data_IF_193788340228
#
_entry.id   IF_193788340228
#
_cell.length_a   1.000
_cell.length_b   1.000
_cell.length_c   1.000
_cell.angle_alpha   90.00
_cell.angle_beta   90.00
_cell.angle_gamma   90.00
#
_symmetry.space_group_name_H-M   'P 1'
#
loop_
_entity.id
_entity.type
_entity.pdbx_description
1 polymer ?
#
# COMPACT_ATOMS: atom_id res chain seq x y z
N UNK A 1 -53.33 -7.67 18.28
CA UNK A 1 -52.57 -7.72 20.08
C UNK A 1 -51.57 -6.61 20.19
N UNK A 2 -52.20 -5.47 20.24
CA UNK A 2 -51.55 -4.63 20.94
C UNK A 2 -51.34 -4.50 22.62
N UNK A 3 -49.63 -4.00 22.64
CA UNK A 3 -49.23 -3.64 23.71
C UNK A 3 -48.53 -2.39 23.68
N UNK A 4 -48.94 -1.55 24.07
CA UNK A 4 -47.98 -0.46 24.60
C UNK A 4 -47.52 -0.38 25.94
N UNK A 5 -46.48 -0.65 26.47
CA UNK A 5 -46.06 1.22 28.23
C UNK A 5 -44.84 1.50 27.90
N UNK A 6 -44.39 2.65 28.91
CA UNK A 6 -44.69 3.79 28.25
C UNK A 6 -43.28 4.41 29.27
N UNK A 7 -43.00 5.65 28.94
CA UNK A 7 -42.49 6.81 29.18
C UNK A 7 -42.01 6.94 31.13
N UNK A 8 -41.37 7.27 31.64
CA UNK A 8 -41.42 8.06 32.94
C UNK A 8 -40.03 9.04 32.65
N UNK A 9 -40.83 10.38 33.07
CA UNK A 9 -39.75 11.60 33.32
C UNK A 9 -39.88 11.18 34.77
N UNK A 10 -38.81 11.79 35.61
CA UNK A 10 -38.51 13.01 36.69
C UNK A 10 -37.66 13.83 36.73
N UNK A 11 -37.80 14.73 37.09
CA UNK A 11 -36.77 16.10 37.19
C UNK A 11 -36.92 16.67 38.98
N UNK A 12 -36.32 17.13 39.49
CA UNK A 12 -35.64 17.60 40.64
C UNK A 12 -34.65 18.12 40.67
N UNK A 13 -34.30 19.24 40.26
CA UNK A 13 -34.05 20.72 41.42
C UNK A 13 -33.26 20.68 42.61
N UNK A 14 -32.24 21.20 42.13
CA UNK A 14 -31.40 22.99 43.02
C UNK A 14 -30.74 21.96 44.75
N UNK A 15 -29.45 22.56 44.80
CA UNK A 15 -28.98 23.63 45.96
C UNK A 15 -27.80 23.61 45.81
N UNK A 16 -27.22 24.49 45.42
CA UNK A 16 -26.23 25.65 46.17
C UNK A 16 -26.38 26.16 46.93
N UNK A 17 -25.82 26.79 48.74
CA UNK A 17 -24.21 27.07 48.59
C UNK A 17 -23.61 27.07 49.53
N UNK A 18 -22.52 28.01 50.39
CA UNK A 18 -21.79 29.08 49.69
C UNK A 18 -20.74 29.01 50.14
N UNK A 19 -19.98 29.95 49.64
CA UNK A 19 -18.26 30.76 49.92
C UNK A 19 -18.08 31.02 51.44
N UNK A 20 -17.03 31.28 51.80
CA UNK A 20 -15.93 32.14 52.64
C UNK A 20 -15.05 32.28 52.75
N UNK A 21 -14.07 33.44 52.23
CA UNK A 21 -12.36 34.35 52.85
C UNK A 21 -11.14 33.84 53.33
N UNK A 22 -10.53 34.83 52.51
CA UNK A 22 -9.39 34.92 52.50
C UNK A 22 -8.54 34.68 53.55
N UNK A 23 -7.04 34.24 52.94
CA UNK A 23 -5.40 34.55 54.08
C UNK A 23 -4.96 35.28 52.68
N UNK A 24 -4.21 36.55 53.10
CA UNK A 24 -2.89 36.99 52.47
C UNK A 24 -1.78 36.61 52.98
N UNK A 25 -1.00 36.72 52.45
CA UNK A 25 0.29 36.82 52.55
C UNK A 25 1.48 35.86 52.03
N UNK A 26 2.40 36.28 51.16
CA UNK A 26 3.45 36.27 50.50
C UNK A 26 4.07 36.49 49.24
N UNK A 27 4.59 37.94 48.70
CA UNK A 27 5.25 38.35 47.87
C UNK A 27 6.41 37.56 47.20
N UNK A 28 6.87 36.73 46.60
CA UNK A 28 8.25 36.63 46.11
C UNK A 28 8.02 36.43 44.74
N UNK A 29 8.48 37.55 43.73
CA UNK A 29 8.46 37.80 42.60
C UNK A 29 9.64 36.92 42.26
N UNK A 30 9.22 35.87 41.12
CA UNK A 30 9.55 35.57 40.34
C UNK A 30 9.57 36.04 38.89
N UNK A 31 10.11 36.19 38.02
CA UNK A 31 9.70 36.47 36.35
C UNK A 31 10.12 35.30 35.76
N UNK A 32 8.98 34.37 36.10
CA UNK A 32 8.70 33.55 34.73
C UNK A 32 8.37 34.22 33.41
N UNK A 33 9.42 34.17 32.72
CA UNK A 33 9.66 34.24 30.98
C UNK A 33 8.42 33.70 30.58
N UNK A 34 7.48 35.03 30.14
CA UNK A 34 5.75 33.72 29.18
C UNK A 34 6.74 34.14 28.40
N UNK A 35 6.99 32.87 27.40
CA UNK A 35 7.34 32.70 26.18
C UNK A 35 7.21 30.90 26.17
N UNK A 36 6.05 30.74 26.00
CA UNK A 36 5.59 29.63 25.27
C UNK A 36 6.16 29.34 23.59
N UNK A 37 6.96 28.92 23.63
CA UNK A 37 7.56 28.81 22.01
C UNK A 37 6.35 28.00 21.47
N UNK A 38 5.84 28.98 20.19
CA UNK A 38 4.47 28.13 19.62
C UNK A 38 4.73 26.78 19.53
N UNK A 39 3.68 25.84 19.57
CA UNK A 39 3.95 24.46 19.04
C UNK A 39 4.58 24.33 17.58
N UNK A 40 5.40 24.15 17.61
CA UNK A 40 6.22 23.53 16.89
C UNK A 40 5.34 22.58 15.95
N UNK A 41 4.89 22.54 15.30
CA UNK A 41 4.07 22.01 14.16
C UNK A 41 5.04 21.05 13.69
N UNK A 42 6.34 20.21 14.39
CA UNK A 42 6.97 19.55 13.68
C UNK A 42 6.02 18.55 12.37
N UNK A 43 6.56 19.07 10.96
CA UNK A 43 6.44 18.52 10.32
C UNK A 43 6.95 16.79 9.94
N UNK A 44 6.39 16.32 11.01
CA UNK A 44 7.46 14.86 11.30
C UNK A 44 6.37 13.98 9.95
N UNK A 45 6.66 14.27 8.80
CA UNK A 45 6.75 13.82 7.21
C UNK A 45 7.03 12.91 6.56
N UNK A 46 8.33 12.75 7.35
CA UNK A 46 9.45 11.68 7.07
C UNK A 46 9.83 10.34 7.46
N UNK A 47 10.19 9.59 6.83
CA UNK A 47 10.42 8.08 7.10
C UNK A 47 11.65 8.10 7.60
N UNK A 48 12.50 7.63 8.12
CA UNK A 48 13.94 7.37 9.19
C UNK A 48 14.33 5.79 8.48
N UNK A 49 15.12 5.68 7.97
CA UNK A 49 16.17 4.48 7.75
C UNK A 49 16.91 4.46 8.99
N UNK A 50 17.33 2.57 9.37
CA UNK A 50 17.48 2.39 10.77
C UNK A 50 19.28 3.10 10.78
N UNK A 51 19.98 3.58 10.15
CA UNK A 51 21.24 4.74 10.55
C UNK A 51 20.57 5.80 10.89
N UNK A 52 19.39 6.20 10.89
CA UNK A 52 19.06 7.83 11.29
C UNK A 52 18.75 9.00 10.14
N UNK A 53 19.18 8.62 8.89
CA UNK A 53 18.91 9.43 8.17
C UNK A 53 17.06 9.59 7.36
N UNK A 54 16.91 10.72 7.06
CA UNK A 54 15.49 10.77 7.46
C UNK A 54 15.39 11.22 4.99
N UNK A 55 14.08 10.87 4.87
CA UNK A 55 13.89 10.56 3.56
C UNK A 55 12.33 10.53 3.61
N UNK A 56 11.82 10.81 2.01
CA UNK A 56 10.78 11.03 1.19
C UNK A 56 10.45 9.79 0.54
N UNK A 57 9.49 9.64 0.19
CA UNK A 57 8.81 8.89 -0.96
C UNK A 57 8.11 10.65 -1.78
N UNK A 58 8.64 10.15 -3.17
CA UNK A 58 8.33 11.63 -4.10
C UNK A 58 7.50 10.38 -5.47
N UNK A 59 6.67 11.15 -5.91
CA UNK A 59 6.23 10.60 -6.92
C UNK A 59 6.65 10.36 -8.06
N UNK A 60 6.96 9.08 -9.16
CA UNK A 60 8.25 9.03 -9.97
C UNK A 60 7.23 8.78 -11.16
N UNK A 61 5.80 7.89 -11.00
CA UNK A 61 5.26 6.93 -12.22
C UNK A 61 3.47 7.83 -11.61
N UNK A 62 2.94 7.92 -12.48
CA UNK A 62 1.55 7.60 -12.31
C UNK A 62 0.73 7.17 -13.26
N UNK A 63 0.24 5.79 -13.13
CA UNK A 63 -0.60 4.95 -13.86
C UNK A 63 -2.20 5.48 -13.38
N UNK A 64 -2.75 6.11 -14.64
CA UNK A 64 -4.12 6.39 -13.83
C UNK A 64 -4.90 7.16 -15.30
N UNK A 65 -6.24 7.02 -15.26
CA UNK A 65 -7.08 7.39 -16.44
C UNK A 65 -6.74 7.14 -17.68
N UNK A 66 -7.02 7.88 -18.79
CA UNK A 66 -7.15 7.54 -19.93
C UNK A 66 -5.74 6.90 -20.64
N UNK A 67 -4.58 7.45 -19.90
CA UNK A 67 -3.17 7.41 -20.26
C UNK A 67 -2.65 6.12 -19.42
N UNK A 68 -3.52 5.07 -18.48
CA UNK A 68 -2.81 4.13 -18.17
C UNK A 68 -2.26 3.04 -19.23
N UNK A 69 -3.13 2.67 -19.86
CA UNK A 69 -2.28 1.59 -21.04
C UNK A 69 -1.05 2.11 -21.97
N UNK A 70 -1.09 3.31 -21.60
CA UNK A 70 0.32 4.12 -22.58
C UNK A 70 1.56 3.41 -21.84
N UNK A 71 1.49 3.08 -20.91
CA UNK A 71 3.17 2.76 -20.30
C UNK A 71 2.46 0.54 -19.78
N UNK A 72 2.00 0.28 -20.60
CA UNK A 72 1.95 -1.16 -20.34
C UNK A 72 2.00 -1.86 -21.83
N UNK A 73 3.10 -3.12 -22.30
CA UNK A 73 2.76 -3.91 -22.95
C UNK A 73 1.74 -5.00 -22.65
N UNK A 74 1.06 -5.64 -24.28
CA UNK A 74 0.44 -6.70 -23.88
C UNK A 74 0.85 -7.92 -24.29
N UNK A 75 1.29 -8.71 -23.22
CA UNK A 75 1.77 -9.98 -23.82
C UNK A 75 0.22 -10.93 -24.27
N UNK A 76 1.04 -11.56 -25.05
CA UNK A 76 0.19 -12.33 -26.30
C UNK A 76 0.98 -14.15 -26.40
N UNK A 77 1.43 -14.38 -25.62
CA UNK A 77 1.86 -15.59 -25.40
C UNK A 77 1.31 -16.62 -24.76
N UNK A 78 1.94 -17.85 -25.16
CA UNK A 78 1.17 -18.82 -24.03
C UNK A 78 1.32 -18.75 -22.78
N UNK A 79 0.99 -19.03 -21.64
CA UNK A 79 0.74 -18.53 -20.66
C UNK A 79 2.38 -19.50 -19.72
N UNK A 80 2.95 -18.87 -19.31
CA UNK A 80 4.31 -19.58 -18.47
C UNK A 80 3.29 -20.66 -17.18
N UNK A 81 2.05 -20.39 -16.54
CA UNK A 81 1.91 -21.27 -15.57
C UNK A 81 0.91 -22.21 -16.17
N UNK A 82 0.62 -22.48 -17.45
CA UNK A 82 -0.12 -23.60 -17.80
C UNK A 82 -2.01 -23.26 -17.70
N UNK A 83 -1.81 -21.99 -17.69
CA UNK A 83 -3.21 -21.78 -17.53
C UNK A 83 -4.20 -22.13 -19.01
N UNK A 84 -5.84 -22.73 -18.87
CA UNK A 84 -6.10 -22.66 -20.09
C UNK A 84 -6.95 -21.18 -20.22
N UNK A 85 -5.94 -20.15 -20.86
CA UNK A 85 -6.00 -19.38 -20.99
C UNK A 85 -5.47 -18.52 -22.50
N UNK A 86 -5.92 -17.63 -23.33
CA UNK A 86 -5.75 -17.23 -24.72
C UNK A 86 -5.13 -15.47 -24.01
N UNK A 87 -4.10 -15.20 -24.41
CA UNK A 87 -3.70 -13.61 -23.41
C UNK A 87 -3.97 -13.12 -25.14
N UNK A 88 -4.92 -12.05 -25.24
CA UNK A 88 -4.86 -11.28 -26.56
C UNK A 88 -3.79 -10.13 -26.50
N UNK A 89 -3.35 -9.62 -27.71
CA UNK A 89 -3.07 -8.18 -27.80
C UNK A 89 -3.45 -7.12 -27.85
N UNK A 90 -2.95 -6.22 -27.50
CA UNK A 90 -3.60 -4.49 -27.08
C UNK A 90 -4.98 -4.54 -28.07
N UNK A 91 -4.87 -4.54 -29.34
CA UNK A 91 -5.88 -4.08 -30.36
C UNK A 91 -6.97 -5.28 -30.30
N UNK A 92 -7.14 -6.53 -29.92
CA UNK A 92 -8.04 -7.53 -29.45
C UNK A 92 -8.61 -7.25 -28.36
N UNK A 93 -8.09 -6.74 -27.34
CA UNK A 93 -8.07 -6.58 -25.57
C UNK A 93 -9.45 -5.65 -26.09
N UNK A 94 -8.51 -4.07 -26.63
CA UNK A 94 -9.68 -3.13 -26.30
C UNK A 94 -10.83 -3.28 -27.38
N UNK A 95 -11.08 -4.21 -28.50
CA UNK A 95 -11.81 -4.39 -29.62
C UNK A 95 -13.00 -5.44 -28.58
N UNK A 96 -12.76 -6.47 -28.06
CA UNK A 96 -13.62 -7.23 -27.43
C UNK A 96 -13.55 -6.36 -26.03
N UNK A 97 -13.44 -5.63 -25.62
CA UNK A 97 -13.51 -4.91 -24.44
C UNK A 97 -13.40 -5.32 -22.82
N UNK A 98 -12.14 -6.30 -23.42
CA UNK A 98 -11.60 -7.19 -22.23
C UNK A 98 -10.45 -6.12 -21.48
N UNK A 99 -9.63 -4.88 -22.28
CA UNK A 99 -9.52 -3.86 -21.64
C UNK A 99 -9.93 -2.45 -21.74
N UNK A 100 -10.16 -1.12 -20.82
CA UNK A 100 -10.73 -0.04 -21.44
C UNK A 100 -10.54 0.68 -20.13
N UNK A 101 -10.55 1.97 -20.15
CA UNK A 101 -10.99 3.02 -19.00
C UNK A 101 -12.63 3.54 -19.20
N UNK A 102 -12.87 3.89 -18.22
CA UNK A 102 -14.63 4.05 -18.27
C UNK A 102 -14.40 5.76 -17.88
N UNK A 103 -15.30 6.74 -18.45
CA UNK A 103 -15.26 8.35 -18.77
C UNK A 103 -15.15 9.13 -17.53
N UNK A 104 -15.00 8.07 -16.30
CA UNK A 104 -14.36 8.31 -14.76
C UNK A 104 -13.29 7.72 -14.34
N UNK A 105 -12.73 7.79 -15.40
CA UNK A 105 -10.93 6.73 -14.93
C UNK A 105 -11.06 5.89 -14.97
N UNK A 106 -12.45 5.14 -14.14
CA UNK A 106 -12.16 3.69 -13.36
C UNK A 106 -11.29 3.11 -14.82
N UNK A 107 -10.15 2.40 -14.16
CA UNK A 107 -9.22 1.24 -15.71
C UNK A 107 -9.96 -0.13 -15.31
N UNK A 108 -10.50 -0.87 -16.46
CA UNK A 108 -10.97 -1.95 -16.45
C UNK A 108 -9.94 -3.24 -17.02
N UNK A 109 -9.71 -4.08 -16.56
CA UNK A 109 -9.40 -5.21 -17.13
C UNK A 109 -9.49 -6.42 -17.14
N UNK A 110 -10.57 -7.25 -17.65
CA UNK A 110 -11.22 -8.54 -17.59
C UNK A 110 -10.95 -10.05 -18.31
N UNK A 111 -11.06 -10.86 -17.99
CA UNK A 111 -11.42 -12.33 -18.60
C UNK A 111 -12.38 -12.11 -19.51
N UNK A 112 -12.88 -12.55 -20.56
CA UNK A 112 -13.80 -12.70 -21.53
C UNK A 112 -15.15 -13.22 -20.46
N UNK A 113 -16.16 -12.51 -20.19
CA UNK A 113 -17.51 -13.04 -19.41
C UNK A 113 -19.00 -12.84 -20.43
N UNK A 114 -18.56 -13.17 -21.64
CA UNK A 114 -19.39 -13.24 -22.57
C UNK A 114 -19.62 -14.42 -23.91
N UNK A 115 -19.01 -14.86 -24.31
CA UNK A 115 -18.26 -16.39 -25.22
C UNK A 115 -18.69 -17.66 -24.10
N UNK A 116 -19.60 -18.54 -24.23
CA UNK A 116 -19.76 -19.90 -24.18
C UNK A 116 -18.58 -20.82 -25.45
N UNK A 117 -17.72 -21.64 -24.83
CA UNK A 117 -16.31 -22.22 -25.24
C UNK A 117 -16.82 -23.45 -25.44
N UNK A 118 -16.47 -24.17 -26.17
CA UNK A 118 -16.07 -25.39 -26.60
C UNK A 118 -15.25 -26.27 -26.09
N UNK A 119 -15.06 -27.37 -25.70
CA UNK A 119 -13.98 -28.15 -25.49
C UNK A 119 -13.05 -28.06 -25.35
N UNK A 120 -11.44 -27.80 -24.81
CA UNK A 120 -10.30 -27.80 -24.85
C UNK A 120 -10.13 -26.29 -25.68
N UNK A 121 -11.03 -25.44 -25.80
CA UNK A 121 -11.01 -23.88 -26.39
C UNK A 121 -10.69 -22.82 -25.15
N UNK A 122 -9.56 -22.76 -25.02
CA UNK A 122 -9.11 -21.97 -24.22
C UNK A 122 -9.99 -20.69 -23.43
N UNK A 123 -9.88 -19.54 -22.70
CA UNK A 123 -10.70 -18.46 -22.69
C UNK A 123 -9.25 -17.12 -22.79
N UNK A 124 -10.60 -16.26 -23.72
CA UNK A 124 -9.38 -14.89 -23.25
C UNK A 124 -9.70 -14.04 -22.52
N UNK A 125 -8.23 -13.66 -22.38
CA UNK A 125 -8.01 -12.67 -21.01
C UNK A 125 -6.56 -11.98 -21.45
N UNK A 126 -6.07 -10.66 -20.35
CA UNK A 126 -5.15 -9.93 -20.83
C UNK A 126 -3.85 -10.37 -19.60
N UNK A 127 -2.89 -9.94 -20.06
CA UNK A 127 -1.46 -9.85 -19.35
C UNK A 127 -0.73 -8.30 -19.96
N UNK A 128 -0.65 -7.24 -18.90
CA UNK A 128 -0.23 -6.35 -19.16
C UNK A 128 1.53 -6.56 -18.48
N UNK A 129 2.53 -5.62 -18.96
CA UNK A 129 3.63 -5.91 -18.37
C UNK A 129 4.08 -3.95 -18.63
N UNK A 130 4.16 -3.48 -17.40
CA UNK A 130 5.07 -1.94 -17.31
C UNK A 130 6.22 -1.95 -18.31
N UNK A 131 6.26 -0.53 -19.31
CA UNK A 131 7.37 -0.17 -20.18
C UNK A 131 8.77 -0.56 -18.91
N UNK A 132 8.28 1.04 -17.76
CA UNK A 132 8.86 0.62 -17.26
C UNK A 132 9.24 -0.39 -15.82
N UNK A 133 10.79 -0.08 -15.76
CA UNK A 133 11.26 -1.07 -14.44
C UNK A 133 11.91 -0.38 -13.29
N UNK A 134 11.38 -1.36 -12.21
CA UNK A 134 12.14 -0.64 -10.95
C UNK A 134 13.25 -1.46 -10.36
N UNK A 135 13.99 -0.73 -9.37
CA UNK A 135 14.94 -1.76 -8.48
C UNK A 135 14.68 -1.70 -7.32
N UNK A 136 13.83 -0.53 -6.38
CA UNK A 136 13.51 0.15 -5.68
C UNK A 136 12.20 0.92 -5.71
N UNK A 137 11.24 1.16 -4.32
CA UNK A 137 9.97 2.05 -4.91
C UNK A 137 8.92 2.09 -3.62
N UNK A 138 8.12 2.80 -3.73
CA UNK A 138 6.46 2.98 -2.49
C UNK A 138 5.59 2.46 -4.12
N UNK A 139 5.22 1.02 -4.60
CA UNK A 139 4.05 0.97 -5.65
C UNK A 139 2.96 1.13 -4.69
N UNK A 140 1.27 1.72 -4.82
CA UNK A 140 0.45 1.89 -4.59
C UNK A 140 -0.34 1.66 -5.24
N UNK A 141 -1.23 0.71 -4.86
CA UNK A 141 -2.53 0.33 -6.01
C UNK A 141 -3.79 0.60 -5.34
N UNK A 142 -4.47 1.26 -6.03
CA UNK A 142 -6.30 1.53 -5.28
C UNK A 142 -6.80 1.21 -6.61
N UNK A 143 -7.54 0.20 -5.66
CA UNK A 143 -8.80 -0.68 -6.59
C UNK A 143 -10.18 -0.41 -5.99
N UNK A 144 -11.20 -0.50 -6.73
CA UNK A 144 -12.45 -1.28 -6.20
C UNK A 144 -12.83 -2.26 -6.33
N UNK A 145 -12.07 -3.49 -7.03
CA UNK A 145 -11.98 -5.26 -7.21
C UNK A 145 -11.11 -5.76 -8.01
N UNK A 146 -10.80 -6.91 -7.21
CA UNK A 146 -10.14 -7.84 -7.93
C UNK A 146 -10.31 -8.66 -8.34
N UNK A 147 -10.01 -9.30 -9.24
CA UNK A 147 -10.70 -10.82 -9.84
C UNK A 147 -10.82 -12.01 -8.68
N UNK A 148 -11.75 -12.81 -8.70
CA UNK A 148 -11.64 -14.03 -8.45
C UNK A 148 -12.96 -14.57 -9.13
N UNK A 149 -13.05 -15.94 -8.81
CA UNK A 149 -14.22 -17.11 -9.14
C UNK A 149 -13.93 -18.20 -9.26
N UNK A 150 -14.68 -19.51 -9.55
CA UNK A 150 -13.89 -21.07 -9.92
C UNK A 150 -13.04 -20.92 -10.28
N UNK A 151 -12.16 -21.32 -10.77
CA UNK A 151 -10.98 -21.54 -11.91
C UNK A 151 -10.06 -20.33 -12.19
N UNK A 152 -10.91 -19.04 -11.98
CA UNK A 152 -10.33 -18.11 -11.30
C UNK A 152 -8.33 -18.11 -11.00
N UNK A 153 -7.63 -17.75 -11.53
CA UNK A 153 -6.26 -16.95 -11.03
C UNK A 153 -5.56 -15.58 -11.42
N UNK A 154 -5.99 -15.21 -10.84
CA UNK A 154 -5.51 -13.27 -11.18
C UNK A 154 -3.89 -13.27 -9.74
N UNK A 155 -3.55 -12.36 -11.05
CA UNK A 155 -2.02 -11.63 -10.15
C UNK A 155 -1.95 -10.13 -10.57
N UNK A 156 -1.77 -9.38 -9.34
CA UNK A 156 -0.83 -8.00 -9.43
C UNK A 156 0.43 -8.11 -8.95
N UNK A 157 1.59 -8.07 -9.62
CA UNK A 157 3.10 -8.45 -9.19
C UNK A 157 3.63 -7.48 -9.87
N UNK A 158 5.20 -8.39 -9.47
CA UNK A 158 6.39 -7.47 -10.08
C UNK A 158 7.13 -8.35 -10.80
N UNK A 159 8.25 -8.56 -11.67
CA UNK A 159 9.03 -9.14 -12.42
C UNK A 159 10.00 -9.21 -12.81
N UNK A 160 11.23 -9.58 -12.11
CA UNK A 160 11.96 -8.85 -12.61
C UNK A 160 12.48 -9.56 -14.12
N UNK A 161 13.36 -8.87 -14.92
CA UNK A 161 13.87 -9.07 -16.00
C UNK A 161 15.38 -10.27 -16.38
N UNK A 162 15.00 -11.26 -17.43
CA UNK A 162 16.08 -12.07 -17.62
C UNK A 162 15.75 -13.21 -17.14
N UNK A 163 16.73 -14.42 -16.98
CA UNK A 163 16.27 -15.51 -16.60
C UNK A 163 15.32 -15.54 -15.32
N UNK A 164 14.28 -16.19 -15.70
CA UNK A 164 13.60 -16.38 -14.08
C UNK A 164 14.11 -17.51 -13.08
N UNK A 165 14.39 -17.65 -12.01
CA UNK A 165 13.95 -16.83 -11.00
C UNK A 165 15.17 -15.70 -10.56
N UNK A 166 16.35 -15.88 -11.30
CA UNK A 166 18.07 -14.91 -10.97
C UNK A 166 17.09 -13.82 -10.39
N UNK A 167 16.32 -12.97 -10.91
CA UNK A 167 15.97 -11.46 -10.89
C UNK A 167 14.66 -11.62 -10.08
N UNK A 168 14.28 -12.06 -9.36
CA UNK A 168 12.71 -12.21 -8.03
C UNK A 168 11.47 -12.04 -8.88
N UNK A 169 10.82 -12.45 -8.15
CA UNK A 169 9.48 -11.91 -8.69
C UNK A 169 8.70 -12.31 -7.30
N UNK A 170 7.82 -11.08 -7.38
CA UNK A 170 7.12 -10.32 -6.23
C UNK A 170 5.53 -10.56 -6.36
N UNK A 171 4.84 -11.42 -5.73
CA UNK A 171 3.29 -11.16 -5.68
C UNK A 171 2.75 -10.74 -4.69
N UNK A 172 2.12 -9.54 -5.26
CA UNK A 172 1.48 -8.21 -4.19
C UNK A 172 -0.04 -8.60 -3.53
N UNK A 173 -1.03 -8.53 -4.95
CA UNK A 173 -2.36 -9.66 -5.00
C UNK A 173 -1.97 -10.63 -5.70
N UNK A 174 -2.45 -11.99 -4.82
CA UNK A 174 -2.48 -13.29 -5.74
C UNK A 174 -3.55 -14.18 -4.80
N UNK A 175 -4.14 -14.82 -5.90
CA UNK A 175 -5.46 -15.88 -5.10
C UNK A 175 -5.69 -16.65 -6.24
N UNK A 176 -6.36 -17.88 -5.99
CA UNK A 176 -6.92 -18.82 -6.78
C UNK A 176 -8.27 -18.70 -6.36
N UNK A 177 -9.44 -19.17 -7.47
CA UNK A 177 -10.71 -19.48 -6.71
C UNK A 177 -11.47 -18.18 -6.59
N UNK A 178 -12.28 -18.65 -4.95
CA UNK A 178 -13.29 -18.32 -4.46
C UNK A 178 -12.33 -18.39 -2.99
N UNK A 179 -10.76 -17.89 -3.32
CA UNK A 179 -10.07 -17.72 -1.94
C UNK A 179 -10.34 -16.10 -1.51
N UNK A 180 -10.43 -16.18 0.10
CA UNK A 180 -11.12 -14.98 0.43
C UNK A 180 -9.87 -14.13 0.93
N UNK A 181 -8.78 -14.28 1.02
CA UNK A 181 -7.62 -14.18 1.86
C UNK A 181 -6.77 -13.78 0.66
N UNK A 182 -6.09 -12.79 0.82
CA UNK A 182 -5.07 -12.47 -0.50
C UNK A 182 -3.65 -13.28 0.18
N UNK A 183 -2.79 -14.15 -0.98
CA UNK A 183 -1.68 -14.27 -0.85
C UNK A 183 -0.68 -13.55 -1.08
N UNK A 184 0.49 -12.68 -0.48
CA UNK A 184 1.93 -12.48 -0.90
C UNK A 184 2.75 -13.80 -0.73
N UNK A 185 3.51 -13.46 -2.37
CA UNK A 185 4.57 -14.72 -2.21
C UNK A 185 5.65 -14.11 -3.03
N UNK A 186 7.06 -14.49 -2.74
CA UNK A 186 8.60 -14.37 -3.32
C UNK A 186 9.03 -15.38 -3.93
N UNK A 187 9.02 -15.36 -5.36
CA UNK A 187 10.13 -16.83 -5.65
C UNK A 187 11.44 -15.61 -6.41
N UNK A 188 12.50 -16.40 -5.88
CA UNK A 188 13.83 -16.14 -6.08
C UNK A 188 14.71 -16.97 -6.97
N UNK A 189 16.19 -16.58 -6.79
CA UNK A 189 17.22 -18.23 -6.43
C UNK A 189 17.34 -18.58 -5.68
N UNK A 190 18.20 -19.45 -5.06
CA UNK A 190 18.53 -20.27 -4.18
C UNK A 190 19.25 -19.29 -3.14
N UNK A 191 18.99 -19.60 -2.07
CA UNK A 191 19.56 -18.50 -1.15
C UNK A 191 18.87 -17.45 0.05
N UNK A 192 17.67 -17.19 -0.14
CA UNK A 192 16.84 -16.05 0.29
C UNK A 192 15.82 -16.70 1.04
N UNK A 193 15.35 -17.00 2.15
CA UNK A 193 14.45 -17.15 3.29
C UNK A 193 13.62 -16.12 3.79
N UNK A 194 12.55 -16.55 4.42
CA UNK A 194 11.33 -16.08 4.99
C UNK A 194 11.38 -15.74 6.24
N UNK A 195 12.51 -15.15 7.02
CA UNK A 195 11.64 -15.26 8.63
C UNK A 195 10.52 -15.26 9.15
N UNK A 196 10.14 -16.52 9.73
CA UNK A 196 8.53 -16.36 10.13
C UNK A 196 8.60 -15.98 10.91
N UNK A 197 9.83 -15.35 12.23
CA UNK A 197 9.70 -14.59 13.17
C UNK A 197 9.62 -13.09 12.93
N UNK A 198 9.29 -12.39 12.08
CA UNK A 198 9.44 -11.08 11.81
C UNK A 198 8.04 -10.08 11.85
N UNK A 199 8.17 -9.32 11.87
CA UNK A 199 6.78 -8.33 12.22
C UNK A 199 5.99 -8.11 11.58
N UNK A 200 4.76 -9.13 11.27
CA UNK A 200 3.72 -9.20 10.22
C UNK A 200 2.37 -9.35 10.61
N UNK A 201 1.51 -9.14 10.19
CA UNK A 201 0.35 -9.83 10.27
C UNK A 201 -0.29 -10.66 10.10
N UNK A 202 0.14 -11.15 8.72
CA UNK A 202 -0.29 -12.46 8.12
C UNK A 202 0.68 -13.62 8.68
N UNK A 203 0.04 -14.44 8.05
CA UNK A 203 0.39 -16.04 8.72
C UNK A 203 0.92 -16.96 7.47
N UNK A 204 2.47 -17.34 7.28
CA UNK A 204 3.27 -17.64 6.30
C UNK A 204 2.36 -18.98 6.12
N UNK A 205 2.78 -19.74 4.74
CA UNK A 205 2.35 -20.52 3.54
C UNK A 205 2.80 -21.98 4.12
N UNK A 206 1.94 -23.03 4.32
CA UNK A 206 2.57 -24.19 5.12
C UNK A 206 2.52 -25.19 4.28
N UNK A 207 3.54 -25.95 3.98
CA UNK A 207 3.19 -27.37 3.36
C UNK A 207 3.32 -28.33 4.10
N UNK A 208 2.29 -29.20 3.98
CA UNK A 208 2.35 -30.35 4.81
C UNK A 208 2.57 -29.79 6.55
N UNK A 209 1.40 -28.64 6.95
CA UNK A 209 1.87 -27.88 8.32
C UNK A 209 3.23 -28.04 8.88
N UNK A 210 3.84 -27.65 7.83
CA UNK A 210 5.56 -26.45 7.91
C UNK A 210 5.69 -25.68 7.63
N UNK A 211 5.66 -24.82 8.02
CA UNK A 211 6.31 -23.15 7.23
C UNK A 211 7.20 -23.01 6.52
N UNK A 212 6.79 -23.06 4.76
CA UNK A 212 7.25 -22.69 3.84
C UNK A 212 8.15 -21.67 3.96
N UNK A 213 8.96 -21.55 4.36
CA UNK A 213 10.32 -20.25 4.30
C UNK A 213 11.09 -20.24 3.21
N UNK A 214 11.72 -20.77 1.86
CA UNK A 214 11.99 -20.99 1.04
C UNK A 214 11.82 -20.82 -0.29
N UNK A 215 12.41 -19.23 -0.16
CA UNK A 215 11.57 -18.59 -1.58
C UNK A 215 12.61 -18.69 -2.96
N UNK A 216 13.32 -20.22 -2.86
CA UNK A 216 13.91 -20.53 -4.17
C UNK A 216 12.68 -20.92 -4.93
N UNK A 217 12.74 -20.39 -6.30
CA UNK A 217 11.57 -20.49 -6.76
C UNK A 217 11.33 -22.20 -8.03
N UNK A 218 13.04 -22.34 -7.60
CA UNK A 218 13.49 -23.74 -8.34
C UNK A 218 13.15 -25.14 -7.90
N UNK A 219 12.73 -24.70 -6.94
CA UNK A 219 12.94 -25.82 -5.67
C UNK A 219 11.29 -25.88 -5.49
N UNK A 220 10.61 -27.01 -4.69
CA UNK A 220 9.80 -27.12 -3.44
C UNK A 220 8.33 -27.12 -4.80
N UNK A 221 8.73 -27.07 -5.97
CA UNK A 221 7.01 -27.06 -6.94
C UNK A 221 6.87 -25.52 -7.80
N UNK A 222 7.78 -24.78 -7.12
CA UNK A 222 7.95 -23.10 -7.39
C UNK A 222 7.06 -22.66 -6.41
N UNK A 223 6.77 -22.70 -5.02
CA UNK A 223 5.74 -22.18 -4.27
C UNK A 223 6.32 -21.25 -4.06
N UNK A 224 7.36 -20.55 -4.08
CA UNK A 224 8.27 -19.49 -3.59
C UNK A 224 8.01 -19.71 -1.62
N UNK A 225 7.87 -18.47 -0.97
CA UNK A 225 7.83 -18.10 0.50
C UNK A 225 6.83 -17.34 0.13
N UNK A 226 6.16 -17.69 0.88
CA UNK A 226 4.80 -16.65 1.08
C UNK A 226 4.06 -16.56 2.36
N UNK A 227 3.14 -15.28 2.42
CA UNK A 227 2.40 -15.31 3.35
C UNK A 227 1.08 -14.84 3.36
N UNK A 228 -0.06 -15.79 3.87
CA UNK A 228 -1.58 -16.12 3.72
C UNK A 228 -1.95 -14.34 4.74
N UNK A 229 -2.75 -13.14 4.15
CA UNK A 229 -3.26 -12.46 5.27
C UNK A 229 -4.37 -13.07 5.94
N UNK A 230 -4.45 -12.53 7.07
CA UNK A 230 -5.57 -12.97 8.15
C UNK A 230 -7.02 -12.68 8.05
N UNK A 231 -7.25 -11.26 7.05
CA UNK A 231 -8.20 -10.28 6.96
C UNK A 231 -9.19 -10.92 5.79
N UNK A 232 -10.60 -11.58 5.84
CA UNK A 232 -11.11 -11.77 4.72
C UNK A 232 -11.45 -10.89 3.69
N UNK A 233 -11.23 -9.37 3.60
CA UNK A 233 -11.48 -8.20 3.37
C UNK A 233 -9.76 -7.77 2.87
N UNK A 234 -9.11 -8.64 2.30
CA UNK A 234 -7.59 -8.35 1.10
C UNK A 234 -8.19 -9.15 -0.27
N UNK A 235 -9.11 -9.61 -0.10
CA UNK A 235 -9.02 -10.56 -1.27
C UNK A 235 -10.61 -11.63 -1.95
N UNK A 236 -11.10 -11.40 -3.04
CA UNK A 236 -12.47 -11.74 -3.26
C UNK A 236 -13.68 -11.07 -2.72
N UNK A 237 -14.63 -11.69 -2.76
CA UNK A 237 -15.97 -10.90 -2.56
C UNK A 237 -16.30 -10.47 -1.54
N UNK A 238 -15.32 -10.23 -0.23
CA UNK A 238 -15.16 -9.12 0.62
C UNK A 238 -14.84 -8.09 0.38
N UNK A 239 -13.93 -8.31 -0.59
CA UNK A 239 -12.82 -6.92 -0.86
C UNK A 239 -13.75 -6.05 -1.24
N UNK A 240 -14.89 -6.88 -2.52
CA UNK A 240 -15.40 -6.01 -3.37
C UNK A 240 -16.70 -5.57 -2.76
N UNK A 241 -17.17 -6.14 -1.77
CA UNK A 241 -18.22 -5.90 -1.29
C UNK A 241 -18.22 -4.32 -0.33
N UNK A 242 -16.61 -4.38 0.29
CA UNK A 242 -16.51 -2.92 0.79
C UNK A 242 -15.60 -1.62 -0.09
N UNK A 243 -15.92 -1.93 -1.58
CA UNK A 243 -15.72 -1.09 -2.10
C UNK A 243 -13.67 -1.06 -2.39
N UNK A 244 -13.40 -1.98 -2.01
CA UNK A 244 -11.84 -2.51 -2.50
C UNK A 244 -11.13 -1.80 -1.43
N UNK A 245 -10.08 -1.24 -1.86
CA UNK A 245 -9.14 -0.90 -0.69
C UNK A 245 -7.57 -0.68 -1.48
N UNK A 246 -7.02 -0.16 -0.78
CA UNK A 246 -4.99 -0.11 -1.11
C UNK A 246 -4.18 -0.69 -1.04
N UNK A 247 -3.06 -1.55 -2.01
CA UNK A 247 -2.26 -2.46 -1.33
C UNK A 247 -1.14 -2.05 -1.86
N UNK A 248 0.10 -1.29 -0.70
CA UNK A 248 1.44 -0.72 -0.91
C UNK A 248 2.26 -2.10 -0.75
N UNK A 249 3.25 -2.02 -1.64
CA UNK A 249 4.72 -2.63 -1.87
C UNK A 249 5.64 -1.60 -1.66
N UNK A 250 6.33 -1.50 -0.49
CA UNK A 250 7.46 -1.24 0.24
C UNK A 250 8.58 -1.75 -0.41
N UNK A 251 9.67 -1.46 -1.18
CA UNK A 251 10.48 -2.20 -1.47
C UNK A 251 11.53 -1.31 -1.38
N UNK A 252 12.80 -1.65 -0.52
CA UNK A 252 14.16 -0.49 -0.71
C UNK A 252 15.24 -1.34 0.08
N UNK A 253 16.30 -0.78 0.45
CA UNK A 253 17.36 -2.06 1.23
C UNK A 253 17.63 -2.55 2.26
N UNK A 254 15.96 -2.27 3.51
CA UNK A 254 15.51 -2.62 4.08
C UNK A 254 14.94 -4.25 4.61
N UNK A 255 14.43 -4.41 3.22
CA UNK A 255 13.57 -5.14 2.72
C UNK A 255 11.90 -4.87 1.96
N UNK A 256 11.32 -5.98 1.95
CA UNK A 256 10.00 -6.02 1.09
C UNK A 256 8.65 -5.79 1.97
N UNK A 257 8.26 -5.24 2.42
CA UNK A 257 7.19 -4.83 3.19
C UNK A 257 5.66 -4.61 2.14
N UNK A 258 4.32 -5.51 2.24
CA UNK A 258 3.23 -5.42 2.03
C UNK A 258 2.09 -4.75 2.79
N UNK A 259 1.47 -3.75 2.58
CA UNK A 259 0.28 -3.44 3.00
C UNK A 259 -0.99 -3.11 2.58
N UNK A 260 -1.90 -3.83 3.43
CA UNK A 260 -3.32 -3.85 2.72
C UNK A 260 -4.02 -3.17 3.46
N UNK A 261 -5.19 -1.90 2.88
CA UNK A 261 -5.90 -1.16 3.67
C UNK A 261 -7.19 -1.59 3.33
N UNK A 262 -8.48 -1.98 3.43
CA UNK A 262 -9.65 -1.61 3.66
C UNK A 262 -10.15 -0.30 3.11
N UNK A 263 -11.21 0.14 2.08
CA UNK A 263 -11.66 1.35 1.23
C UNK A 263 -11.29 2.52 2.85
N UNK A 264 -12.00 1.80 3.99
CA UNK A 264 -12.61 3.19 5.23
C UNK A 264 -11.62 3.36 6.06
N UNK A 265 -9.89 2.65 5.84
CA UNK A 265 -9.00 3.01 6.85
C UNK A 265 -7.63 3.13 5.92
N UNK A 266 -8.02 3.77 4.75
CA UNK A 266 -6.83 4.27 3.93
C UNK A 266 -5.89 5.05 5.04
N UNK A 267 -4.61 5.45 5.05
CA UNK A 267 -4.04 6.34 5.24
C UNK A 267 -4.63 7.60 4.56
N UNK A 268 -4.66 8.92 4.93
CA UNK A 268 -4.98 10.29 4.58
C UNK A 268 -3.40 11.03 3.91
N UNK A 269 -2.36 10.28 4.36
CA UNK A 269 -1.09 10.87 3.93
C UNK A 269 -0.83 10.05 1.98
N UNK A 270 -1.55 9.16 2.17
CA UNK A 270 -1.71 8.33 0.71
C UNK A 270 -3.08 9.20 -0.33
N UNK A 271 -3.64 9.45 0.41
CA UNK A 271 -4.99 10.53 -0.39
C UNK A 271 -4.30 11.66 -0.64
N UNK A 272 -3.84 12.01 0.39
CA UNK A 272 -2.57 13.63 0.18
C UNK A 272 -1.55 13.51 -1.14
N UNK A 273 -1.18 12.58 -1.56
CA UNK A 273 -0.10 11.63 -2.35
C UNK A 273 1.73 12.25 -1.70
N UNK A 274 1.44 11.71 -0.85
CA UNK A 274 2.73 11.83 0.49
C UNK A 274 2.84 11.23 1.42
N UNK A 275 2.89 10.08 0.80
CA UNK A 275 2.61 8.90 1.80
C UNK A 275 3.80 8.73 2.48
N UNK A 276 3.74 7.96 4.21
CA UNK A 276 4.85 7.49 5.09
C UNK A 276 4.64 6.43 5.72
N UNK A 277 4.72 5.36 4.92
CA UNK A 277 4.82 3.72 5.69
C UNK A 277 5.61 3.94 6.94
N UNK A 278 6.51 4.91 7.82
CA UNK A 278 6.90 4.63 9.17
C UNK A 278 5.27 4.95 10.24
N UNK A 279 4.40 5.52 9.28
CA UNK A 279 2.87 5.39 10.24
C UNK A 279 2.14 4.58 10.03
N UNK A 280 2.49 3.71 9.08
CA UNK A 280 0.98 2.76 8.95
C UNK A 280 0.43 1.86 9.79
N UNK A 281 1.83 1.35 10.86
CA UNK A 281 1.80 0.18 11.56
C UNK A 281 2.42 -1.12 10.66
N UNK A 282 2.04 -2.06 11.62
CA UNK A 282 2.85 -3.78 10.94
C UNK A 282 2.26 -4.15 9.64
N UNK A 283 3.11 -4.37 8.72
CA UNK A 283 2.82 -4.64 7.58
C UNK A 283 1.93 -6.21 7.23
N UNK A 284 1.04 -6.54 6.30
CA UNK A 284 0.34 -7.62 6.08
C UNK A 284 1.63 -9.01 5.78
N UNK A 285 2.54 -8.30 5.33
CA UNK A 285 3.46 -9.17 4.79
C UNK A 285 4.94 -8.89 4.65
N UNK A 286 5.96 -9.31 5.13
CA UNK A 286 7.57 -8.72 4.98
C UNK A 286 8.56 -9.89 4.96
N UNK A 287 8.62 -9.23 4.01
CA UNK A 287 10.54 -10.06 3.92
C UNK A 287 11.61 -9.13 4.28
N UNK A 288 12.24 -9.54 5.24
CA UNK A 288 13.27 -8.62 5.88
C UNK A 288 14.76 -9.19 5.47
N UNK A 289 15.68 -7.93 4.74
CA UNK A 289 16.60 -7.94 4.35
C UNK A 289 18.07 -9.15 4.95
N UNK A 290 17.87 -9.01 5.93
CA UNK A 290 18.84 -10.10 7.07
C UNK A 290 19.31 -11.09 6.02
N UNK A 291 17.82 -12.35 5.99
CA UNK A 291 17.87 -13.50 5.26
C UNK A 291 17.76 -13.65 3.86
N UNK A 292 17.67 -12.61 3.25
CA UNK A 292 17.29 -12.25 1.75
C UNK A 292 17.09 -10.77 1.48
N UNK A 293 18.64 -10.49 1.01
CA UNK A 293 19.04 -9.11 0.47
C UNK A 293 18.27 -8.64 -0.69
N UNK A 294 17.49 -7.89 -0.91
CA UNK A 294 16.55 -6.84 -1.55
C UNK A 294 17.00 -6.59 -2.78
N UNK A 295 18.32 -6.13 -2.88
CA UNK A 295 19.22 -5.68 -3.76
C UNK A 295 19.85 -6.42 -4.54
N UNK A 296 20.37 -8.13 -3.80
CA UNK A 296 20.85 -9.00 -4.41
C UNK A 296 19.87 -9.76 -5.32
N UNK A 297 18.68 -10.15 -5.22
CA UNK A 297 17.59 -10.82 -5.18
C UNK A 297 16.70 -10.55 -6.21
N UNK A 298 16.38 -9.55 -5.75
CA UNK A 298 15.24 -8.40 -6.92
C UNK A 298 16.17 -7.28 -7.96
N UNK A 299 15.34 -7.39 -8.94
CA UNK A 299 16.17 -6.37 -9.78
C UNK A 299 15.50 -6.17 -11.51
N UNK A 300 15.43 -5.40 -11.51
CA UNK A 300 14.34 -4.74 -13.09
C UNK A 300 13.06 -5.12 -13.30
N UNK A 301 12.37 -4.95 -12.16
CA UNK A 301 11.06 -5.61 -12.14
C UNK A 301 9.56 -4.68 -13.14
N UNK A 302 9.06 -5.26 -14.02
CA UNK A 302 8.70 -4.74 -14.06
C UNK A 302 7.20 -5.20 -13.64
N UNK A 303 5.94 -4.00 -13.57
CA UNK A 303 4.93 -4.16 -13.08
C UNK A 303 3.58 -5.04 -13.31
N UNK A 304 3.29 -6.70 -13.14
CA UNK A 304 2.26 -6.69 -14.14
C UNK A 304 0.98 -6.97 -13.36
N UNK A 305 -0.09 -7.04 -14.41
CA UNK A 305 -1.63 -7.44 -14.09
C UNK A 305 -1.80 -8.55 -15.15
N UNK A 306 -2.41 -9.71 -14.64
CA UNK A 306 -3.00 -11.06 -15.29
C UNK A 306 -4.45 -11.59 -14.47
N UNK A 307 -5.08 -12.18 -15.89
CA UNK A 307 -6.17 -13.19 -15.20
C UNK A 307 -5.82 -14.28 -16.10
N UNK A 308 -5.21 -15.47 -15.46
CA UNK A 308 -5.07 -17.24 -16.10
C UNK A 308 -6.31 -17.75 -15.62
N UNK A 309 -6.28 -18.60 -15.83
CA UNK A 309 -7.32 -19.55 -15.52
C UNK A 309 -7.15 -21.02 -15.33
N UNK A 310 -7.62 -21.77 -14.65
CA UNK A 310 -6.80 -23.01 -14.26
C UNK A 310 -5.17 -23.45 -14.06
N UNK A 311 -4.64 -23.90 -14.86
CA UNK A 311 -3.09 -24.09 -15.06
C UNK A 311 -2.46 -24.47 -13.67
N UNK A 312 -1.19 -24.05 -13.49
CA UNK A 312 -0.51 -24.77 -12.35
C UNK A 312 -1.07 -24.88 -10.86
N UNK A 313 -2.11 -23.33 -10.07
CA UNK A 313 -2.35 -23.74 -9.33
C UNK A 313 -3.61 -23.61 -9.07
N UNK A 314 -4.51 -22.88 -9.71
CA UNK A 314 -5.80 -23.12 -10.01
C UNK A 314 -6.72 -24.37 -10.54
N UNK A 315 -5.64 -24.62 -11.29
CA UNK A 315 -6.19 -26.51 -12.11
C UNK A 315 -6.06 -27.06 -10.70
N UNK A 316 -5.04 -27.52 -10.72
CA UNK A 316 -4.17 -28.43 -9.46
C UNK A 316 -4.91 -28.42 -8.27
N UNK A 317 -5.35 -26.78 -7.64
CA UNK A 317 -6.37 -27.19 -6.16
C UNK A 317 -7.36 -27.08 -6.41
N UNK A 318 -8.42 -27.02 -7.97
CA UNK A 318 -9.56 -27.34 -8.33
C UNK A 318 -10.26 -28.15 -7.60
N UNK A 319 -10.08 -29.38 -7.21
CA UNK A 319 -10.75 -30.71 -6.68
C UNK A 319 -11.00 -30.16 -5.18
N UNK A 320 -10.26 -29.68 -4.45
CA UNK A 320 -10.70 -29.16 -3.20
C UNK A 320 -10.73 -27.61 -2.69
N UNK A 321 -11.60 -27.16 -3.34
CA UNK A 321 -11.49 -25.41 -3.43
C UNK A 321 -13.02 -25.15 -3.40
N UNK A 322 -13.93 -26.32 -3.36
CA UNK A 322 -15.43 -26.46 -3.16
C UNK A 322 -15.91 -26.19 -4.53
N UNK A 323 -15.30 -25.83 -5.46
CA UNK A 323 -15.82 -25.11 -6.83
C UNK A 323 -16.52 -26.53 -7.70
N UNK A 324 -17.57 -26.29 -8.28
CA UNK A 324 -18.10 -27.48 -8.79
C UNK A 324 -18.00 -27.76 -10.18
N UNK A 325 -17.97 -28.93 -10.00
CA UNK A 325 -17.07 -29.71 -11.63
C UNK A 325 -16.29 -29.83 -11.56
N UNK A 326 -15.25 -29.44 -13.16
CA UNK A 326 -13.91 -29.55 -13.56
C UNK A 326 -13.71 -28.30 -13.92
N UNK A 327 -12.69 -28.02 -13.72
CA UNK A 327 -11.62 -26.21 -13.69
C UNK A 327 -12.37 -26.08 -15.32
N UNK A 328 -12.06 -27.46 -16.45
CA UNK A 328 -12.39 -27.18 -17.61
C UNK A 328 -13.68 -27.56 -18.33
N UNK A 329 -14.53 -27.89 -17.11
CA UNK A 329 -15.89 -27.59 -17.39
C UNK A 329 -16.52 -25.84 -17.05
N UNK A 330 -15.94 -25.71 -15.95
CA UNK A 330 -16.18 -24.40 -15.55
C UNK A 330 -15.69 -22.77 -16.60
N UNK A 331 -14.82 -22.98 -17.15
CA UNK A 331 -14.48 -22.57 -18.09
C UNK A 331 -15.64 -22.61 -19.37
N UNK A 332 -16.25 -23.42 -19.97
CA UNK A 332 -16.98 -23.12 -20.53
C UNK A 332 -18.14 -21.99 -20.56
N UNK A 333 -18.83 -22.22 -19.25
CA UNK A 333 -19.87 -21.26 -18.96
C UNK A 333 -19.31 -19.77 -18.60
N UNK A 334 -19.27 -18.69 -19.36
CA UNK A 334 -19.33 -17.14 -19.44
C UNK A 334 -19.76 -16.92 -18.47
N UNK A 335 -20.63 -16.92 -17.24
CA UNK A 335 -21.46 -16.55 -16.80
C UNK A 335 -20.30 -16.23 -14.99
N UNK A 336 -19.79 -17.57 -15.18
CA UNK A 336 -18.43 -17.78 -14.43
C UNK A 336 -17.84 -16.55 -13.79
N UNK A 337 -17.51 -16.29 -15.22
CA UNK A 337 -16.11 -15.02 -15.05
C UNK A 337 -16.64 -13.36 -14.82
N UNK A 338 -17.99 -13.17 -14.13
CA UNK A 338 -18.68 -11.99 -14.03
C UNK A 338 -17.29 -11.22 -13.03
N UNK A 339 -17.21 -11.81 -12.39
CA UNK A 339 -15.98 -11.31 -11.36
C UNK A 339 -14.72 -11.14 -11.76
N UNK A 340 -14.18 -11.74 -12.89
CA UNK A 340 -12.97 -12.10 -12.84
C UNK A 340 -12.53 -10.89 -14.11
N UNK A 341 -12.60 -9.49 -13.00
CA UNK A 341 -12.00 -8.19 -13.61
C UNK A 341 -11.12 -7.48 -12.42
N UNK A 342 -10.25 -6.61 -12.72
CA UNK A 342 -9.66 -5.82 -12.12
C UNK A 342 -10.83 -4.62 -12.35
N UNK A 343 -10.75 -3.64 -11.34
CA UNK A 343 -11.14 -2.14 -11.30
C UNK A 343 -10.21 -1.52 -10.75
N UNK A 344 -9.76 -0.71 -11.47
CA UNK A 344 -8.43 0.14 -10.67
C UNK A 344 -8.87 1.63 -10.58
N UNK A 345 -8.71 2.15 -9.82
CA UNK A 345 -8.64 3.74 -9.21
C UNK A 345 -7.30 4.26 -10.03
N UNK A 346 -5.97 3.81 -9.33
CA UNK A 346 -4.66 4.71 -9.88
C UNK A 346 -3.68 3.37 -9.61
N UNK A 347 -2.56 3.28 -10.02
CA UNK A 347 -1.56 3.10 -9.67
C UNK A 347 -0.20 3.74 -9.46
N UNK A 348 0.35 4.25 -8.24
CA UNK A 348 1.24 5.32 -8.30
C UNK A 348 2.89 4.34 -7.58
N UNK A 349 3.75 4.76 -8.65
CA UNK A 349 5.01 4.74 -7.85
C UNK A 349 5.62 5.54 -7.05
N UNK A 350 6.49 5.47 -5.82
CA UNK A 350 7.61 6.77 -5.85
C UNK A 350 8.89 6.35 -5.29
N UNK A 351 9.36 7.19 -5.27
CA UNK A 351 10.87 6.67 -5.57
C UNK A 351 11.26 7.19 -4.33
N UNK A 352 12.16 6.91 -3.82
CA UNK A 352 13.08 7.01 -2.05
C UNK A 352 14.11 8.10 -2.47
N UNK A 353 13.94 9.16 -1.88
CA UNK A 353 14.47 10.60 -2.15
C UNK A 353 15.16 10.85 -0.61
N UNK A 354 16.09 10.71 -0.61
CA UNK A 354 16.98 11.00 0.84
C UNK A 354 17.09 12.75 0.95
N UNK A 355 16.92 13.30 1.82
CA UNK A 355 17.24 14.46 2.32
C UNK A 355 18.90 14.98 3.29
N UNK A 356 19.67 15.29 2.11
CA UNK A 356 21.10 15.60 2.58
C UNK A 356 20.67 17.43 3.98
N UNK A 357 20.13 17.36 4.72
CA UNK A 357 20.04 18.36 5.70
C UNK A 357 21.85 18.60 6.07
N UNK A 358 22.72 19.31 5.82
CA UNK A 358 23.67 20.02 6.64
C UNK A 358 22.66 20.70 7.75
N UNK A 359 22.57 20.25 9.21
CA UNK A 359 22.47 21.63 9.96
C UNK A 359 23.27 22.63 10.75
N UNK A 360 23.48 23.52 9.68
CA UNK A 360 24.34 24.30 9.82
C UNK A 360 23.63 25.26 11.36
N UNK A 361 24.12 24.55 12.26
CA UNK A 361 23.84 24.97 13.59
C UNK A 361 23.73 26.76 13.80
N UNK A 362 22.71 26.99 13.55
CA UNK A 362 21.87 28.72 13.57
C UNK A 362 22.97 29.48 14.23
N UNK A 363 23.37 30.40 13.48
CA UNK A 363 24.61 31.35 14.44
C UNK A 363 24.35 31.83 15.78
N UNK A 364 25.60 31.02 16.61
CA UNK A 364 25.30 31.22 18.16
C UNK A 364 25.43 32.86 18.18
N UNK A 365 24.05 33.07 18.82
CA UNK A 365 24.45 34.80 19.29
C UNK A 365 25.12 35.25 19.68
N UNK A 366 26.10 35.86 18.89
CA UNK A 366 27.16 36.72 19.47
C UNK A 366 26.99 37.67 20.89
N UNK A 367 27.47 36.91 21.83
CA UNK A 367 27.46 37.59 22.82
C UNK A 367 27.82 39.12 22.44
N UNK A 368 26.43 40.09 22.73
CA UNK A 368 26.00 41.49 22.88
C UNK A 368 26.96 41.90 23.91
N UNK A 369 28.28 42.12 23.94
CA UNK A 369 29.39 42.40 24.57
C UNK A 369 28.34 44.10 25.25
N UNK A 370 28.69 44.02 26.50
CA UNK A 370 27.67 45.29 27.05
C UNK A 370 28.14 47.01 26.50
N UNK A 371 28.75 46.82 25.61
CA UNK A 371 29.79 48.39 25.45
C UNK A 371 28.95 49.00 24.14
N UNK A 372 27.62 48.46 23.46
CA UNK A 372 27.05 49.13 22.87
C UNK A 372 25.85 49.71 22.64
N UNK A 373 24.82 49.54 24.33
CA UNK A 373 24.14 50.35 24.92
C UNK A 373 24.25 51.71 25.45
N UNK A 374 25.31 52.40 24.89
CA UNK A 374 25.72 53.85 25.99
C UNK A 374 25.85 54.81 25.13
N UNK A 375 25.84 54.63 23.80
CA UNK A 375 26.14 55.41 22.58
C UNK A 375 24.34 55.71 22.38
N UNK A 376 23.39 54.87 22.16
CA UNK A 376 21.68 55.32 21.89
C UNK A 376 20.92 56.23 22.64
N UNK A 377 21.42 56.37 23.63
CA UNK A 377 20.80 56.80 25.41
C UNK A 377 21.06 58.21 25.70
N UNK A 378 22.07 58.91 24.61
CA UNK A 378 22.47 60.23 25.17
C UNK A 378 22.24 61.39 24.07
N UNK A 379 21.57 60.53 23.33
CA UNK A 379 20.87 61.52 22.01
C UNK A 379 19.32 62.02 22.36
N UNK A 380 18.86 61.36 22.99
CA UNK A 380 16.90 60.84 23.58
C UNK A 380 16.82 62.19 24.43
N UNK A 381 17.87 62.39 25.13
CA UNK A 381 17.47 63.64 26.36
C UNK A 381 18.13 64.66 25.92
N UNK A 382 18.62 65.23 24.81
CA UNK A 382 19.33 66.75 24.79
C UNK A 382 17.67 66.97 24.07
N UNK A 383 17.35 66.55 23.38
CA UNK A 383 15.86 66.89 22.86
C UNK A 383 14.23 67.37 23.47
N UNK A 384 14.57 67.21 24.40
CA UNK A 384 13.25 67.33 25.57
C UNK A 384 13.37 68.51 26.27
N UNK A 385 14.56 69.21 26.54
CA UNK A 385 14.84 69.79 27.57
C UNK A 385 15.04 71.52 27.11
N UNK A 386 14.57 71.88 25.54
CA UNK A 386 14.82 73.14 24.96
C UNK A 386 13.02 73.37 24.74
N UNK A 387 12.13 73.05 25.72
CA UNK A 387 10.48 73.39 25.47
C UNK A 387 10.02 73.57 27.20
N UNK A 388 10.58 74.01 27.93
CA UNK A 388 10.24 74.48 29.08
C UNK A 388 11.18 75.29 30.04
N UNK A 389 11.68 76.58 28.96
CA UNK A 389 11.61 77.78 30.10
C UNK A 389 12.13 78.70 29.34
N UNK A 390 11.37 80.05 28.76
CA UNK A 390 11.29 81.26 28.06
C UNK A 390 11.06 81.61 26.62
#
# INVERSE_FOLDING_TARGET
MHYDLPFYVLAFLLLDPPSTLARTSDLLFHPRSWFSSPPQKRYDNFDVNPNGSTFLWILEDDYSGPTFFNYFGFYDGADPTHGTVNYVNSSEAFSKGLAYVQDDGIVVMKGDNTTTLGDGVNRDSVRISSYAQYNTGLFILDLNQAPWGCGVWPAFWTLGSGTWPDTGEIDIIEGVHDNQHNQVAWHTKAGCYLNPNASFTGTVVQTSGVNNTVCDGTVNFNSGCGITEWSRASYGPYFDAQGGGIFAMKWDENGIAIYSFYRAAIPVDIDNGSPNPSNWGVPVASLESADCDPLEYFANHSIIFDITFCGDWAGNSYATSGCPGSCSDRLKDPSNFVNASWSINSLKVYRKQILNGQVSSAATPSPITRGSLIWGLTYLLIFVGILTSL
#
